data_IF_617596223911
#
_entry.id   IF_617596223911
#
_cell.length_a   1.000
_cell.length_b   1.000
_cell.length_c   1.000
_cell.angle_alpha   90.00
_cell.angle_beta   90.00
_cell.angle_gamma   90.00
#
_symmetry.space_group_name_H-M   'P 1'
#
loop_
_entity.id
_entity.type
_entity.pdbx_description
1 polymer ?
#
# COMPACT_ATOMS: atom_id res chain seq x y z
N UNK A 1 8.01 22.16 1.18
CA UNK A 1 7.77 20.84 0.84
C UNK A 1 6.28 20.61 0.54
N UNK A 2 5.94 20.48 -0.95
CA UNK A 2 4.63 20.35 -1.11
C UNK A 2 4.01 19.01 -0.53
N UNK A 3 2.95 19.15 -0.05
CA UNK A 3 2.11 18.27 0.53
C UNK A 3 1.71 17.55 -0.74
N UNK A 4 1.29 16.23 -0.89
CA UNK A 4 0.57 14.85 -1.68
C UNK A 4 1.69 14.31 -2.94
N UNK A 5 2.66 14.31 -2.89
CA UNK A 5 3.15 13.09 -3.69
C UNK A 5 3.11 12.01 -4.01
N UNK A 6 2.00 11.44 -2.77
CA UNK A 6 1.84 9.75 -2.82
C UNK A 6 -0.11 9.65 -3.19
N UNK A 7 -0.61 10.53 -3.32
CA UNK A 7 -2.14 9.90 -3.56
C UNK A 7 -2.54 9.14 -4.32
N UNK A 8 -3.17 8.04 -4.02
CA UNK A 8 -3.55 7.27 -4.94
C UNK A 8 -5.40 7.45 -5.61
N UNK A 9 -5.36 7.39 -6.78
CA UNK A 9 -6.58 7.52 -7.53
C UNK A 9 -7.26 6.20 -7.21
N UNK A 10 -8.63 6.19 -6.72
CA UNK A 10 -10.11 4.94 -6.93
C UNK A 10 -9.70 3.99 -7.69
N UNK A 11 -9.74 4.26 -8.83
CA UNK A 11 -9.14 3.65 -10.10
C UNK A 11 -7.86 2.70 -9.79
N UNK A 12 -6.63 3.12 -9.31
CA UNK A 12 -5.87 2.31 -9.21
C UNK A 12 -5.61 1.49 -7.37
N UNK A 13 -6.84 1.89 -6.69
CA UNK A 13 -6.78 1.53 -5.54
C UNK A 13 -7.35 0.17 -5.88
N UNK A 14 -8.37 0.13 -6.93
CA UNK A 14 -9.34 -1.03 -7.01
C UNK A 14 -8.59 -2.00 -7.53
N UNK A 15 -8.15 -1.44 -9.07
CA UNK A 15 -8.16 -2.41 -10.42
C UNK A 15 -6.12 -2.97 -9.84
N UNK A 16 -5.39 -1.87 -9.19
CA UNK A 16 -4.34 -2.46 -9.24
C UNK A 16 -3.81 -2.39 -7.62
N UNK A 17 -3.64 -1.92 -6.94
CA UNK A 17 -4.03 -2.36 -5.02
C UNK A 17 -4.78 -2.92 -4.67
N UNK A 18 -6.12 -3.44 -5.30
CA UNK A 18 -7.26 -4.93 -5.31
C UNK A 18 -7.62 -4.54 -3.71
N UNK A 19 -8.03 -2.93 -3.65
CA UNK A 19 -8.10 -2.46 -1.94
C UNK A 19 -9.34 -3.36 -1.49
N UNK A 20 -9.80 -4.30 -0.50
CA UNK A 20 -10.66 -4.96 0.27
C UNK A 20 -10.89 -6.42 -0.40
N UNK A 21 -9.73 -6.71 -1.22
CA UNK A 21 -9.97 -8.15 -1.82
C UNK A 21 -8.97 -9.04 -1.19
N UNK A 22 -9.15 -8.69 0.29
CA UNK A 22 -8.47 -9.49 1.16
C UNK A 22 -6.80 -10.30 0.64
N UNK A 23 -6.00 -10.90 0.38
CA UNK A 23 -4.51 -11.26 0.45
C UNK A 23 -3.89 -10.69 -1.30
N UNK A 24 -5.23 -10.49 -1.86
CA UNK A 24 -5.06 -9.79 -3.24
C UNK A 24 -4.59 -8.42 -2.78
N UNK A 25 -5.33 -7.68 -1.53
CA UNK A 25 -4.70 -6.24 -1.53
C UNK A 25 -3.34 -6.18 -1.48
N UNK A 26 -2.72 -4.73 -1.92
CA UNK A 26 -1.64 -4.37 -1.72
C UNK A 26 -1.28 -4.33 -0.69
N UNK A 27 -0.15 -4.79 0.19
CA UNK A 27 0.34 -4.77 1.72
C UNK A 27 0.95 -3.46 1.71
N UNK A 28 1.42 -2.80 0.59
CA UNK A 28 2.02 -1.20 0.62
C UNK A 28 1.26 -0.39 0.78
N UNK A 29 -0.39 -0.21 0.90
CA UNK A 29 -1.08 0.53 0.68
C UNK A 29 -1.75 0.68 2.25
N UNK A 30 -1.48 2.22 2.43
CA UNK A 30 -1.79 2.72 3.70
C UNK A 30 -2.89 4.14 4.02
N UNK A 31 -3.52 3.77 5.21
CA UNK A 31 -4.10 5.19 4.93
C UNK A 31 -3.58 6.29 5.68
N UNK A 32 -3.54 7.05 5.08
CA UNK A 32 -2.62 8.64 5.56
C UNK A 32 -3.33 9.49 6.10
N UNK A 33 -3.17 10.69 6.46
CA UNK A 33 -3.69 12.04 6.81
C UNK A 33 -5.09 12.25 6.19
N UNK A 34 -5.41 11.97 5.04
CA UNK A 34 -6.35 12.72 3.99
C UNK A 34 -6.97 11.39 2.87
N UNK A 35 -5.72 10.73 2.62
CA UNK A 35 -6.15 9.54 1.51
C UNK A 35 -4.99 7.92 2.10
N UNK A 36 -5.03 7.80 0.96
CA UNK A 36 -4.97 6.23 0.82
C UNK A 36 -3.55 6.80 0.10
N UNK A 37 -2.26 5.74 0.18
CA UNK A 37 -1.01 6.14 0.13
C UNK A 37 -0.06 5.29 0.01
N UNK A 38 0.75 5.25 -0.96
CA UNK A 38 2.06 3.88 -0.83
C UNK A 38 2.50 4.16 0.24
N UNK A 39 3.29 2.85 0.66
CA UNK A 39 4.57 2.88 1.66
C UNK A 39 5.79 2.55 1.34
N UNK A 40 5.52 2.47 -0.28
CA UNK A 40 6.96 2.08 -0.67
C UNK A 40 7.93 2.73 -1.40
N UNK A 41 9.36 2.60 -0.79
CA UNK A 41 10.03 4.30 -0.74
C UNK A 41 10.37 4.35 0.70
N UNK A 42 8.96 4.41 1.72
CA UNK A 42 9.73 4.86 2.77
C UNK A 42 9.51 4.14 3.83
N UNK A 43 10.23 4.65 5.00
CA UNK A 43 10.63 3.75 6.69
C UNK A 43 9.80 2.24 6.78
N UNK A 44 8.33 2.93 6.33
CA UNK A 44 7.10 1.69 6.78
C UNK A 44 7.36 0.36 5.59
N UNK A 45 8.29 0.67 4.69
CA UNK A 45 8.25 -0.84 3.70
C UNK A 45 8.70 -1.65 4.21
N UNK A 46 10.19 -1.26 4.80
CA UNK A 46 10.80 -2.39 5.65
C UNK A 46 9.84 -2.95 7.31
N UNK A 47 9.12 -2.18 7.65
CA UNK A 47 8.62 -3.16 8.50
C UNK A 47 6.89 -3.97 7.81
N UNK A 48 6.71 -3.37 6.80
CA UNK A 48 5.64 -4.11 5.72
C UNK A 48 6.34 -5.33 5.40
N UNK A 49 7.48 -5.59 5.04
CA UNK A 49 8.17 -6.47 4.66
C UNK A 49 8.05 -7.12 5.96
N UNK A 50 8.83 -7.31 6.61
CA UNK A 50 8.93 -7.79 7.53
C UNK A 50 7.63 -8.58 7.99
N UNK A 51 6.71 -7.91 8.12
CA UNK A 51 5.00 -8.11 8.50
C UNK A 51 4.57 -9.39 7.45
N UNK A 52 5.18 -9.67 6.52
CA UNK A 52 4.65 -10.29 5.28
C UNK A 52 5.24 -11.37 5.56
N UNK A 53 6.73 -11.43 5.95
CA UNK A 53 7.30 -12.42 6.09
C UNK A 53 6.81 -13.52 7.18
N UNK A 54 6.56 -12.66 8.51
CA UNK A 54 6.11 -13.35 9.39
C UNK A 54 4.44 -13.68 9.45
N UNK A 55 4.00 -13.86 7.81
CA UNK A 55 2.69 -13.96 7.98
C UNK A 55 1.60 -13.42 8.41
N UNK A 56 1.54 -12.13 9.50
CA UNK A 56 0.78 -11.40 10.02
C UNK A 56 0.23 -10.61 9.20
N UNK A 57 -0.41 -10.37 7.95
CA UNK A 57 -1.08 -9.63 7.31
C UNK A 57 -1.85 -10.35 6.39
N UNK A 58 -2.58 -9.95 6.68
CA UNK A 58 -3.88 -10.17 5.66
C UNK A 58 -3.70 -9.66 4.11
N UNK A 59 -3.40 -8.57 3.82
CA UNK A 59 -3.02 -8.02 2.64
C UNK A 59 -1.51 -8.23 2.42
N UNK A 60 -1.31 -9.42 1.15
CA UNK A 60 -0.43 -9.79 0.99
C UNK A 60 0.29 -9.69 -0.51
N UNK A 61 -0.58 -8.76 -1.04
CA UNK A 61 -0.42 -7.98 -2.80
C UNK A 61 0.76 -7.17 -2.78
N UNK A 62 2.05 -7.33 -3.87
CA UNK A 62 2.88 -6.66 -4.31
C UNK A 62 2.16 -6.30 -5.56
N UNK A 63 1.51 -5.54 -6.02
CA UNK A 63 0.88 -5.54 -7.01
C UNK A 63 1.28 -4.23 -8.00
N UNK A 64 1.76 -3.22 -7.16
CA UNK A 64 2.13 -2.03 -7.97
C UNK A 64 3.77 -1.89 -7.53
N UNK A 65 4.49 -0.43 -8.87
CA UNK A 65 5.77 -0.26 -8.09
C UNK A 65 5.69 0.95 -7.23
N UNK A 66 5.00 1.54 -6.83
CA UNK A 66 5.15 2.61 -6.12
C UNK A 66 4.76 3.67 -6.97
N UNK A 67 3.13 4.77 -6.34
CA UNK A 67 3.39 5.86 -7.27
C UNK A 67 2.69 6.94 -6.23
#
# INVERSE_FOLDING_TARGET
MSKHENVISEEHLKDVCKLKQGEKTCAFLSFGSEDFICTKGTNLEKEIRRRLEAGIMVAKGDNCDGK
#
